data_IF_934412775157
#
_entry.id   IF_934412775157
#
_cell.length_a   1.000
_cell.length_b   1.000
_cell.length_c   1.000
_cell.angle_alpha   90.00
_cell.angle_beta   90.00
_cell.angle_gamma   90.00
#
_symmetry.space_group_name_H-M   'P 1'
#
loop_
_entity.id
_entity.type
_entity.pdbx_description
1 polymer ?
#
# COMPACT_ATOMS: atom_id res chain seq x y z
N UNK A 1 18.84 -28.69 17.59
CA UNK A 1 18.62 -27.60 18.43
C UNK A 1 19.27 -26.74 18.38
N UNK A 2 18.69 -25.69 17.20
CA UNK A 2 19.07 -24.18 17.03
C UNK A 2 18.31 -22.87 17.52
N UNK A 3 18.83 -22.33 17.98
CA UNK A 3 17.75 -21.15 18.78
C UNK A 3 16.59 -20.61 18.86
N UNK A 4 15.46 -20.97 18.92
CA UNK A 4 14.17 -19.91 18.57
C UNK A 4 14.34 -18.71 19.26
N UNK A 5 14.75 -17.69 18.11
CA UNK A 5 14.36 -16.49 18.29
C UNK A 5 13.59 -15.46 19.47
N UNK A 6 14.26 -15.73 20.29
CA UNK A 6 13.47 -14.79 21.42
C UNK A 6 12.66 -13.49 21.15
N UNK A 7 13.35 -13.11 20.26
CA UNK A 7 13.04 -11.77 19.33
C UNK A 7 12.05 -11.64 18.32
N UNK A 8 11.67 -13.01 17.78
CA UNK A 8 10.85 -13.39 16.44
C UNK A 8 11.27 -13.13 15.39
N UNK A 9 10.35 -13.58 14.27
CA UNK A 9 10.87 -13.52 12.72
C UNK A 9 10.77 -12.05 12.43
N UNK A 10 11.61 -12.03 10.87
CA UNK A 10 11.76 -11.10 10.62
C UNK A 10 11.18 -10.10 10.14
N UNK A 11 9.91 -10.10 9.82
CA UNK A 11 8.74 -9.17 10.03
C UNK A 11 8.53 -8.37 11.45
N UNK A 12 8.83 -8.96 12.61
CA UNK A 12 8.83 -8.08 14.06
C UNK A 12 9.92 -7.73 14.57
N UNK A 13 11.17 -8.12 13.74
CA UNK A 13 12.22 -6.82 13.79
C UNK A 13 12.53 -5.92 12.85
N UNK A 14 12.01 -6.09 11.42
CA UNK A 14 12.13 -4.97 10.60
C UNK A 14 10.42 -4.27 11.23
N UNK A 15 9.71 -4.14 11.36
CA UNK A 15 8.51 -3.69 12.39
C UNK A 15 9.10 -2.71 13.12
N UNK A 16 9.45 -3.32 14.44
CA UNK A 16 10.55 -2.67 15.76
C UNK A 16 11.41 -1.33 14.68
N UNK A 17 12.36 -1.88 13.86
CA UNK A 17 13.14 -1.04 13.32
C UNK A 17 12.38 -0.02 12.81
N UNK A 18 11.97 0.17 12.28
CA UNK A 18 10.93 1.03 11.52
C UNK A 18 9.82 2.04 11.58
N UNK A 19 9.68 1.51 13.10
CA UNK A 19 8.31 1.77 13.80
C UNK A 19 7.93 3.22 14.31
N UNK A 20 9.63 4.10 14.46
CA UNK A 20 9.61 5.52 14.65
C UNK A 20 8.84 6.57 13.50
N UNK A 21 9.43 6.06 12.45
CA UNK A 21 9.37 6.22 10.59
C UNK A 21 7.82 6.25 10.47
N UNK A 22 7.16 5.17 10.62
CA UNK A 22 5.63 5.16 10.57
C UNK A 22 4.61 6.21 11.31
N UNK A 23 4.92 6.38 12.53
CA UNK A 23 4.88 7.35 13.41
C UNK A 23 4.78 8.82 12.49
N UNK A 24 6.27 8.78 11.82
CA UNK A 24 6.45 10.50 11.24
C UNK A 24 5.56 10.58 10.35
N UNK A 25 5.38 9.47 9.52
CA UNK A 25 4.72 9.68 8.03
C UNK A 25 3.04 9.97 8.65
N UNK A 26 2.70 9.78 10.13
CA UNK A 26 1.22 10.44 10.75
C UNK A 26 1.52 12.10 10.42
N UNK A 27 2.34 12.59 10.82
CA UNK A 27 2.39 14.10 10.91
C UNK A 27 3.05 14.81 10.00
N UNK A 28 3.13 13.63 8.71
CA UNK A 28 3.40 15.09 7.55
C UNK A 28 2.13 15.83 7.15
N UNK A 29 2.50 16.94 6.80
CA UNK A 29 1.21 17.92 6.10
C UNK A 29 -0.19 17.32 5.62
N UNK A 30 0.69 16.30 4.69
CA UNK A 30 -0.72 15.68 4.21
C UNK A 30 -1.27 14.90 4.95
N UNK A 31 -1.22 13.86 6.00
CA UNK A 31 -1.80 13.51 6.77
C UNK A 31 -2.50 14.29 7.67
N UNK A 32 -1.22 15.56 8.36
CA UNK A 32 -2.29 16.28 9.05
C UNK A 32 -3.30 17.03 8.50
N UNK A 33 -3.88 17.86 7.52
CA UNK A 33 -4.41 18.14 6.66
C UNK A 33 -5.58 17.15 6.58
N UNK A 34 -5.14 16.50 6.14
CA UNK A 34 -6.71 15.12 6.30
C UNK A 34 -7.45 14.77 7.36
N UNK A 35 -6.50 14.76 8.47
CA UNK A 35 -6.91 14.52 9.59
C UNK A 35 -7.59 16.04 10.07
N UNK A 36 -7.56 17.19 9.65
CA UNK A 36 -8.15 18.01 10.11
C UNK A 36 -9.11 18.56 9.02
N UNK A 37 -9.45 17.82 8.10
CA UNK A 37 -10.10 18.10 6.79
C UNK A 37 -10.30 19.25 6.03
N UNK A 38 -8.99 19.20 6.15
CA UNK A 38 -8.85 21.00 5.13
C UNK A 38 -7.81 20.79 4.37
N UNK A 39 -7.77 19.08 3.53
CA UNK A 39 -6.88 18.63 2.27
C UNK A 39 -7.28 19.70 1.41
N UNK A 40 -6.71 20.26 0.31
CA UNK A 40 -7.14 20.60 -0.89
C UNK A 40 -7.70 19.59 -1.60
N UNK A 41 -8.98 19.74 -2.46
CA UNK A 41 -9.06 19.10 -3.44
C UNK A 41 -7.70 18.55 -4.91
N UNK A 42 -7.08 19.35 -4.92
CA UNK A 42 -5.87 19.62 -6.02
C UNK A 42 -5.03 19.01 -5.06
N UNK A 43 -4.47 18.66 -4.20
CA UNK A 43 -3.56 17.82 -2.57
C UNK A 43 -3.93 15.97 -2.93
N UNK A 44 -5.84 16.14 -2.88
CA UNK A 44 -6.29 15.26 -3.07
C UNK A 44 -6.50 14.35 -4.03
N UNK A 45 -6.88 14.95 -4.80
CA UNK A 45 -6.34 14.62 -6.45
C UNK A 45 -4.77 14.17 -7.06
N UNK A 46 -4.17 14.90 -6.61
CA UNK A 46 -2.69 14.40 -6.77
C UNK A 46 -1.85 13.49 -6.35
N UNK A 47 -2.65 13.42 -4.79
CA UNK A 47 -2.33 11.68 -3.95
C UNK A 47 -3.05 10.59 -4.83
N UNK A 48 -4.06 10.75 -5.18
CA UNK A 48 -4.73 9.84 -5.75
C UNK A 48 -4.57 9.45 -7.52
N UNK A 49 -3.88 10.00 -8.18
CA UNK A 49 -3.07 9.73 -9.61
C UNK A 49 -1.72 9.13 -8.53
N UNK A 50 -1.28 9.45 -7.99
CA UNK A 50 0.32 8.90 -7.15
C UNK A 50 0.30 7.40 -6.71
N UNK A 51 -1.60 7.39 -6.08
CA UNK A 51 -1.57 6.40 -5.52
C UNK A 51 -1.99 4.97 -6.71
N UNK A 52 -2.45 5.59 -7.79
CA UNK A 52 -2.22 4.92 -8.91
C UNK A 52 -1.03 4.12 -8.96
N UNK A 53 0.05 4.87 -9.48
CA UNK A 53 1.34 4.48 -9.84
C UNK A 53 1.65 3.18 -8.70
N UNK A 54 1.71 3.56 -7.55
CA UNK A 54 2.03 2.70 -6.27
C UNK A 54 1.31 1.33 -6.47
N UNK A 55 -0.12 1.46 -6.74
CA UNK A 55 -0.72 0.12 -6.83
C UNK A 55 0.04 -0.65 -7.97
N UNK A 56 0.01 -0.10 -8.87
CA UNK A 56 0.19 -0.86 -10.14
C UNK A 56 1.90 -1.07 -9.69
N UNK A 57 2.83 -0.55 -9.38
CA UNK A 57 3.83 -1.28 -8.62
C UNK A 57 4.00 -2.47 -7.74
N UNK A 58 2.71 -2.21 -6.69
CA UNK A 58 2.41 -3.54 -5.55
C UNK A 58 1.64 -4.89 -6.46
N UNK A 59 0.86 -4.29 -7.39
CA UNK A 59 0.39 -5.51 -8.29
C UNK A 59 1.44 -6.30 -9.28
N UNK A 60 2.57 -5.78 -9.87
CA UNK A 60 3.64 -6.36 -10.60
C UNK A 60 4.89 -6.79 -9.30
N UNK A 61 4.92 -6.48 -7.65
CA UNK A 61 5.99 -6.86 -7.14
C UNK A 61 5.08 -8.15 -6.76
N UNK A 62 3.91 -7.98 -6.48
CA UNK A 62 3.08 -9.42 -5.96
C UNK A 62 3.30 -10.49 -6.68
N UNK A 63 3.52 -10.39 -7.93
CA UNK A 63 3.37 -11.04 -9.11
C UNK A 63 4.38 -11.92 -9.10
N UNK A 64 5.77 -10.89 -9.34
CA UNK A 64 7.35 -11.59 -9.08
C UNK A 64 7.59 -12.36 -7.63
N UNK A 65 7.01 -11.69 -6.51
CA UNK A 65 6.83 -12.71 -5.27
C UNK A 65 6.59 -14.21 -5.36
N UNK A 66 4.79 -13.93 -6.61
CA UNK A 66 4.04 -15.20 -6.27
C UNK A 66 5.30 -16.54 -7.25
N UNK A 67 6.09 -15.38 -8.01
CA UNK A 67 7.05 -16.83 -9.06
C UNK A 67 8.21 -17.21 -7.83
N UNK A 68 8.65 -16.42 -7.32
CA UNK A 68 9.63 -16.75 -6.36
C UNK A 68 9.20 -17.55 -5.21
N UNK A 69 8.16 -17.89 -4.77
CA UNK A 69 7.59 -18.51 -3.75
C UNK A 69 7.60 -19.84 -3.98
N UNK A 70 8.20 -20.61 -2.78
CA UNK A 70 8.32 -22.08 -3.22
C UNK A 70 7.16 -23.39 -2.53
N UNK A 71 6.18 -22.74 -1.77
CA UNK A 71 5.36 -23.18 -1.07
C UNK A 71 3.91 -22.71 -1.93
N UNK A 72 2.82 -23.61 -2.26
CA UNK A 72 1.52 -23.33 -2.50
C UNK A 72 0.96 -22.53 -1.86
N UNK A 73 1.21 -22.57 -0.19
CA UNK A 73 0.45 -21.48 0.43
C UNK A 73 0.58 -20.28 0.40
N UNK A 74 1.87 -20.44 0.16
CA UNK A 74 2.73 -19.33 -0.02
C UNK A 74 2.37 -18.17 -0.68
N UNK A 75 2.65 -18.92 -2.27
CA UNK A 75 2.28 -18.28 -3.66
C UNK A 75 0.21 -18.01 -3.38
N UNK A 76 -0.53 -18.85 -2.85
CA UNK A 76 -2.12 -18.41 -2.53
C UNK A 76 -2.14 -17.12 -2.05
N UNK A 77 -0.74 -17.02 -0.83
CA UNK A 77 -1.34 -16.00 0.40
C UNK A 77 -0.73 -14.51 -0.59
N UNK A 78 0.30 -14.80 -0.92
CA UNK A 78 0.72 -13.42 -2.41
C UNK A 78 -0.31 -13.18 -3.32
N UNK A 79 -1.08 -14.55 -4.13
CA UNK A 79 -2.04 -14.40 -4.90
C UNK A 79 -3.17 -13.73 -4.66
N UNK A 80 -3.31 -13.22 -3.16
CA UNK A 80 -4.34 -12.75 -2.03
C UNK A 80 -4.34 -11.25 -2.44
N UNK A 81 -3.04 -11.29 -1.77
CA UNK A 81 -2.47 -9.69 -1.43
C UNK A 81 -2.60 -9.00 -2.83
N UNK A 82 -2.10 -9.59 -4.25
CA UNK A 82 -2.43 -9.26 -5.64
C UNK A 82 -4.13 -9.02 -6.31
N UNK A 83 -4.47 -9.83 -5.60
CA UNK A 83 -6.04 -9.49 -6.62
C UNK A 83 -6.66 -8.24 -5.44
N UNK A 84 -6.79 -8.34 -4.06
CA UNK A 84 -6.88 -6.99 -3.47
C UNK A 84 -6.16 -5.42 -4.02
N UNK A 85 -4.98 -5.64 -4.62
CA UNK A 85 -4.39 -4.18 -4.81
C UNK A 85 -5.00 -4.20 -5.91
N UNK A 86 -5.48 -5.28 -6.81
CA UNK A 86 -6.31 -5.22 -8.18
C UNK A 86 -7.36 -4.49 -8.03
N UNK A 87 -8.07 -5.25 -7.05
CA UNK A 87 -9.41 -4.18 -7.03
C UNK A 87 -9.69 -2.56 -6.47
N UNK A 88 -8.55 -2.48 -5.62
CA UNK A 88 -8.03 -1.34 -5.14
C UNK A 88 -7.98 -0.26 -6.53
N UNK A 89 -7.26 -1.05 -7.27
CA UNK A 89 -7.30 -0.20 -8.14
C UNK A 89 -8.19 0.17 -9.03
N UNK A 90 -8.84 -1.03 -9.24
CA UNK A 90 -10.65 -0.84 -10.49
C UNK A 90 -11.24 0.72 -9.78
N UNK A 91 -11.64 0.47 -8.19
CA UNK A 91 -12.32 1.59 -7.58
C UNK A 91 -11.62 2.63 -7.84
N UNK A 92 -10.40 3.31 -7.29
CA UNK A 92 -9.50 4.02 -8.54
C UNK A 92 -9.69 4.91 -9.81
N UNK A 93 -10.20 4.10 -10.96
CA UNK A 93 -10.23 4.08 -12.18
C UNK A 93 -11.35 4.44 -12.40
N UNK A 94 -12.28 3.95 -11.13
CA UNK A 94 -13.48 4.58 -11.16
C UNK A 94 -13.60 6.32 -10.56
N UNK A 95 -12.83 6.55 -9.74
CA UNK A 95 -12.85 8.06 -9.33
C UNK A 95 -12.23 8.75 -10.02
N UNK A 96 -11.21 8.15 -10.53
CA UNK A 96 -10.56 9.51 -11.73
C UNK A 96 -11.29 9.64 -12.84
N UNK A 97 -12.20 8.65 -13.31
CA UNK A 97 -13.53 8.98 -14.67
C UNK A 97 -14.06 9.69 -13.98
N UNK A 98 -14.87 9.88 -12.70
CA UNK A 98 -16.05 10.18 -12.47
C UNK A 98 -15.24 11.88 -12.09
N UNK A 99 -14.12 12.34 -11.29
CA UNK A 99 -13.75 13.44 -11.56
C UNK A 99 -13.51 14.51 -12.89
N UNK A 100 -13.10 13.74 -14.02
CA UNK A 100 -12.52 13.58 -15.17
C UNK A 100 -14.23 14.35 -15.71
N UNK A 101 -15.13 13.92 -15.73
CA UNK A 101 -16.84 14.15 -16.39
C UNK A 101 -17.11 15.52 -15.32
N UNK A 102 -17.02 15.57 -13.82
CA UNK A 102 -17.40 17.02 -13.57
C UNK A 102 -16.65 18.21 -13.61
N UNK A 103 -15.64 18.30 -14.61
CA UNK A 103 -14.47 19.18 -15.26
C UNK A 103 -15.29 19.54 -16.82
N UNK A 104 -16.22 18.98 -17.23
CA UNK A 104 -16.30 19.58 -18.97
C UNK A 104 -17.83 19.90 -18.43
#
# INVERSE_FOLDING_TARGET
MGGMDAEGGIARKLWNKFRSESVFVNYTPFFVCVAAGNLSADSFQHYISQHVHLLNAFARAYELAEECADDDQDKQAIRKLRKHVQGKLNSNHSLVQVSLIQHR
#
